data_IF_827893323155
#
_entry.id   IF_827893323155
#
_cell.length_a   1.000
_cell.length_b   1.000
_cell.length_c   1.000
_cell.angle_alpha   90.00
_cell.angle_beta   90.00
_cell.angle_gamma   90.00
#
_symmetry.space_group_name_H-M   'P 1'
#
loop_
_entity.id
_entity.type
_entity.pdbx_description
1 polymer ?
#
# COMPACT_ATOMS: atom_id res chain seq x y z
N UNK A 1 -54.59 -16.89 -38.22
CA UNK A 1 -53.44 -15.44 -37.43
C UNK A 1 -53.16 -15.42 -36.22
N UNK A 2 -52.04 -15.70 -35.49
CA UNK A 2 -51.86 -15.71 -34.20
C UNK A 2 -51.70 -13.90 -33.72
N UNK A 3 -52.12 -13.69 -33.66
CA UNK A 3 -52.39 -12.55 -32.79
C UNK A 3 -51.21 -11.95 -31.37
N UNK A 4 -50.33 -10.73 -32.43
CA UNK A 4 -48.82 -10.91 -31.62
C UNK A 4 -49.19 -9.59 -30.88
N UNK A 5 -49.29 -10.05 -29.57
CA UNK A 5 -49.41 -9.14 -28.53
C UNK A 5 -48.23 -7.82 -28.58
N UNK A 6 -48.72 -6.64 -28.69
CA UNK A 6 -48.00 -5.56 -28.50
C UNK A 6 -47.83 -4.98 -27.41
N UNK A 7 -46.47 -4.62 -27.03
CA UNK A 7 -45.98 -4.63 -25.70
C UNK A 7 -46.68 -2.97 -25.40
N UNK A 8 -47.05 -2.65 -24.66
CA UNK A 8 -47.68 -1.29 -24.17
C UNK A 8 -46.14 -0.69 -23.69
N UNK A 9 -46.76 1.19 -23.32
CA UNK A 9 -45.32 1.97 -23.16
C UNK A 9 -45.68 1.99 -21.88
N UNK A 10 -46.96 1.56 -20.94
CA UNK A 10 -46.90 1.82 -19.57
C UNK A 10 -46.08 0.38 -19.38
N UNK A 11 -46.52 -0.70 -20.05
CA UNK A 11 -45.80 -2.00 -19.05
C UNK A 11 -43.98 -1.87 -19.29
N UNK A 12 -43.54 -1.01 -20.37
CA UNK A 12 -42.29 -0.59 -20.24
C UNK A 12 -41.43 0.27 -19.46
N UNK A 13 -42.76 1.28 -19.13
CA UNK A 13 -42.24 2.02 -17.95
C UNK A 13 -42.30 1.53 -16.34
N UNK A 14 -43.33 0.37 -16.06
CA UNK A 14 -43.26 0.14 -15.10
C UNK A 14 -42.07 -0.84 -14.82
N UNK A 15 -41.85 -1.39 -15.90
CA UNK A 15 -40.44 -2.24 -15.79
C UNK A 15 -39.32 -1.30 -16.01
N UNK A 16 -39.38 -0.42 -15.96
CA UNK A 16 -37.72 0.51 -15.99
C UNK A 16 -38.06 0.65 -14.61
N UNK A 17 -38.74 1.34 -13.82
CA UNK A 17 -39.21 1.93 -12.79
C UNK A 17 -39.02 0.84 -11.97
N UNK A 18 -39.58 -0.36 -11.74
CA UNK A 18 -38.73 -1.10 -10.89
C UNK A 18 -37.25 -1.37 -10.96
N UNK A 19 -36.76 -1.92 -12.15
CA UNK A 19 -35.31 -2.17 -12.32
C UNK A 19 -34.15 -0.70 -11.58
N UNK A 20 -34.73 0.70 -11.80
CA UNK A 20 -33.93 1.76 -11.18
C UNK A 20 -34.47 1.31 -10.08
N UNK A 21 -35.16 1.36 -9.26
CA UNK A 21 -35.83 1.12 -7.86
C UNK A 21 -34.41 0.21 -7.16
N UNK A 22 -34.63 -1.00 -7.89
CA UNK A 22 -33.81 -2.32 -7.15
C UNK A 22 -32.40 -1.84 -7.25
N UNK A 23 -32.06 -1.29 -8.91
CA UNK A 23 -30.59 -0.87 -8.66
C UNK A 23 -30.28 -0.13 -7.99
N UNK A 24 -31.04 0.74 -7.26
CA UNK A 24 -30.90 1.87 -6.58
C UNK A 24 -29.81 1.45 -5.42
N UNK A 25 -31.16 0.26 -4.29
CA UNK A 25 -30.66 -0.48 -3.49
C UNK A 25 -29.20 -1.73 -3.84
N UNK A 26 -29.21 -2.29 -4.86
CA UNK A 26 -28.17 -3.63 -5.56
C UNK A 26 -26.77 -2.48 -5.33
N UNK A 27 -26.47 -1.48 -6.27
CA UNK A 27 -25.11 -1.09 -6.18
C UNK A 27 -24.34 -0.29 -4.97
N UNK A 28 -25.02 0.38 -4.11
CA UNK A 28 -24.02 0.76 -2.93
C UNK A 28 -23.64 -0.50 -2.25
N UNK A 29 -24.73 -1.67 -2.07
CA UNK A 29 -24.23 -3.22 -1.42
C UNK A 29 -23.16 -3.52 -2.36
N UNK A 30 -23.61 -3.30 -3.58
CA UNK A 30 -22.38 -4.61 -4.36
C UNK A 30 -20.63 -3.43 -4.21
N UNK A 31 -21.03 -2.35 -4.49
CA UNK A 31 -20.09 -1.47 -4.47
C UNK A 31 -18.78 -1.59 -2.56
N UNK A 32 -19.42 -2.15 -1.89
CA UNK A 32 -18.99 -2.38 0.09
C UNK A 32 -18.75 -3.51 -0.21
N UNK A 33 -19.34 -4.77 -0.66
CA UNK A 33 -18.95 -6.15 -0.77
C UNK A 33 -17.51 -6.21 -2.08
N UNK A 34 -17.56 -5.33 -2.81
CA UNK A 34 -16.03 -5.16 -3.52
C UNK A 34 -14.92 -5.02 -3.10
N UNK A 35 -15.28 -3.64 -2.18
CA UNK A 35 -14.25 -2.91 -1.75
C UNK A 35 -13.63 -3.91 -0.10
N UNK A 36 -14.64 -4.42 0.31
CA UNK A 36 -14.71 -5.85 0.92
C UNK A 36 -13.42 -7.05 0.69
N UNK A 37 -14.26 -7.28 -0.65
CA UNK A 37 -13.48 -8.30 -1.58
C UNK A 37 -11.79 -7.63 -1.85
N UNK A 38 -11.46 -6.72 -2.39
CA UNK A 38 -10.34 -6.52 -2.82
C UNK A 38 -9.54 -5.86 -1.68
N UNK A 39 -10.40 -5.88 -0.25
CA UNK A 39 -9.43 -6.11 0.93
C UNK A 39 -8.58 -7.25 1.56
N UNK A 40 -9.80 -8.35 1.24
CA UNK A 40 -9.21 -9.62 1.60
C UNK A 40 -7.73 -9.91 0.30
N UNK A 41 -7.89 -9.47 -0.47
CA UNK A 41 -6.75 -9.79 -1.81
C UNK A 41 -5.76 -9.09 -1.12
N UNK A 42 -5.89 -7.71 -1.21
CA UNK A 42 -4.74 -7.15 -0.66
C UNK A 42 -4.01 -7.71 1.08
N UNK A 43 -4.72 -8.20 1.64
CA UNK A 43 -3.93 -8.98 2.52
C UNK A 43 -3.27 -10.13 2.04
N UNK A 44 -4.02 -10.69 1.45
CA UNK A 44 -3.20 -12.67 0.35
C UNK A 44 -2.47 -11.95 -0.28
N UNK A 45 -2.13 -10.69 -0.71
CA UNK A 45 -0.67 -10.19 -1.32
C UNK A 45 0.28 -9.75 -0.10
N UNK A 46 0.11 -9.41 0.88
CA UNK A 46 0.77 -8.87 1.30
C UNK A 46 1.05 -9.93 2.48
N UNK A 47 0.54 -11.19 2.60
CA UNK A 47 1.23 -12.48 3.10
C UNK A 47 2.08 -13.02 2.46
N UNK A 48 1.58 -12.76 0.93
CA UNK A 48 3.04 -13.14 0.41
C UNK A 48 3.97 -12.94 0.37
N UNK A 49 4.01 -11.49 0.28
CA UNK A 49 5.25 -10.82 0.25
C UNK A 49 5.90 -11.41 1.81
N UNK A 50 5.20 -11.39 2.94
CA UNK A 50 5.87 -12.07 3.95
C UNK A 50 6.60 -13.65 4.09
N UNK A 51 5.91 -14.25 2.85
CA UNK A 51 6.63 -15.22 2.35
C UNK A 51 7.68 -15.08 2.01
N UNK A 52 7.73 -13.87 0.87
CA UNK A 52 8.66 -13.95 0.13
C UNK A 52 10.13 -13.91 0.44
N UNK A 53 9.67 -12.57 1.49
CA UNK A 53 10.51 -12.12 2.62
C UNK A 53 11.18 -13.62 3.50
N UNK A 54 10.71 -14.37 4.20
CA UNK A 54 11.12 -15.40 4.71
C UNK A 54 12.54 -16.13 3.93
N UNK A 55 11.55 -16.31 2.29
CA UNK A 55 12.57 -16.94 1.63
C UNK A 55 13.50 -16.68 1.53
N UNK A 56 13.54 -15.19 0.79
CA UNK A 56 14.86 -14.33 0.74
C UNK A 56 15.57 -14.32 2.07
N UNK A 57 14.88 -14.05 3.33
CA UNK A 57 15.82 -14.18 4.78
C UNK A 57 16.65 -15.48 4.96
N UNK A 58 15.93 -16.95 4.55
CA UNK A 58 16.91 -17.70 4.79
C UNK A 58 18.18 -17.94 3.53
N UNK A 59 17.74 -17.55 2.05
CA UNK A 59 18.98 -17.44 1.35
C UNK A 59 20.17 -16.57 1.98
N UNK A 60 19.85 -15.72 2.44
CA UNK A 60 20.29 -14.34 2.86
C UNK A 60 21.07 -13.93 4.21
N UNK A 61 21.12 -15.45 4.75
CA UNK A 61 21.60 -15.25 6.21
C UNK A 61 20.84 -14.57 7.47
N UNK A 62 19.33 -14.72 7.27
CA UNK A 62 19.02 -13.33 7.80
C UNK A 62 19.09 -12.18 7.61
N UNK A 63 19.72 -11.75 7.02
CA UNK A 63 19.93 -10.61 6.56
C UNK A 63 18.70 -9.53 5.52
N UNK A 64 18.29 -8.62 6.19
CA UNK A 64 17.41 -8.16 4.71
C UNK A 64 18.46 -7.61 3.53
N UNK A 65 17.47 -6.97 2.75
CA UNK A 65 17.98 -6.18 1.41
C UNK A 65 18.07 -4.58 1.94
N UNK A 66 19.04 -3.67 1.07
CA UNK A 66 19.26 -2.24 1.37
C UNK A 66 17.62 -1.72 1.05
N UNK A 67 17.05 -0.63 1.68
CA UNK A 67 15.44 -0.17 1.25
C UNK A 67 15.59 0.96 -0.12
N UNK A 68 15.63 1.29 -1.14
CA UNK A 68 15.93 1.88 -2.20
C UNK A 68 14.44 2.66 -2.02
N UNK A 69 14.42 3.92 -2.73
CA UNK A 69 13.86 4.99 -2.40
C UNK A 69 13.01 5.78 -3.24
N UNK A 70 12.85 5.26 -5.15
CA UNK A 70 12.56 5.32 -6.05
C UNK A 70 10.91 4.92 -6.66
N UNK A 71 10.51 3.40 -6.12
CA UNK A 71 9.54 2.86 -6.60
C UNK A 71 10.05 2.62 -7.82
N UNK A 72 10.98 2.36 -8.51
CA UNK A 72 11.87 1.82 -9.89
C UNK A 72 11.62 0.70 -9.98
N UNK A 73 10.74 -0.14 -10.91
CA UNK A 73 11.50 -1.98 -11.47
C UNK A 73 12.60 -1.75 -12.30
N UNK A 74 13.12 -0.66 -12.71
CA UNK A 74 13.50 -1.47 -14.40
C UNK A 74 14.30 0.23 -14.42
N UNK A 75 15.24 0.44 -15.54
CA UNK A 75 15.50 1.93 -15.59
C UNK A 75 14.77 2.82 -16.46
N UNK A 76 13.28 1.55 -16.63
CA UNK A 76 13.20 2.23 -18.04
C UNK A 76 11.92 2.92 -17.78
N UNK A 77 11.67 4.40 -18.24
CA UNK A 77 10.57 5.96 -18.11
C UNK A 77 9.14 4.71 -18.81
N UNK A 78 8.35 5.33 -18.83
CA UNK A 78 6.78 4.36 -19.02
C UNK A 78 7.14 4.74 -20.54
N UNK A 79 6.91 3.72 -21.52
CA UNK A 79 6.67 3.44 -23.00
C UNK A 79 8.40 3.57 -23.18
N UNK A 80 9.51 3.72 -22.65
CA UNK A 80 10.63 3.46 -23.60
C UNK A 80 10.95 2.10 -22.64
N UNK A 81 11.91 1.60 -23.97
CA UNK A 81 13.08 0.54 -23.77
C UNK A 81 13.43 0.44 -22.62
N UNK A 82 13.65 -0.84 -21.70
CA UNK A 82 14.43 -1.59 -20.79
C UNK A 82 15.65 -1.65 -21.36
N UNK A 83 16.73 -0.24 -20.49
CA UNK A 83 18.04 -0.70 -21.30
C UNK A 83 18.86 -1.24 -20.06
N UNK A 84 18.68 -1.86 -19.01
CA UNK A 84 18.81 -2.75 -18.01
C UNK A 84 18.16 -2.53 -16.84
N UNK A 85 18.08 -3.63 -15.78
CA UNK A 85 17.15 -4.05 -15.07
C UNK A 85 17.94 -4.05 -13.80
N UNK A 86 17.51 -3.21 -13.03
CA UNK A 86 17.79 -2.53 -11.64
C UNK A 86 18.20 -3.58 -10.31
N UNK A 87 19.34 -3.67 -9.70
CA UNK A 87 19.09 -4.89 -8.50
C UNK A 87 18.53 -4.55 -7.35
N UNK A 88 18.69 -5.39 -6.48
CA UNK A 88 18.32 -5.13 -4.92
C UNK A 88 18.83 -3.98 -4.43
N UNK A 89 20.06 -3.61 -4.74
CA UNK A 89 20.61 -2.25 -4.00
C UNK A 89 20.71 -1.34 -4.72
N UNK A 90 20.14 -1.08 -5.78
CA UNK A 90 20.25 -0.25 -6.90
C UNK A 90 19.38 1.11 -5.95
N UNK A 91 19.95 2.34 -5.93
CA UNK A 91 19.50 3.32 -5.57
C UNK A 91 18.01 4.04 -5.99
N UNK A 92 18.37 3.68 -6.97
CA UNK A 92 16.72 3.89 -7.59
C UNK A 92 15.67 2.72 -7.88
N UNK A 93 16.16 1.90 -7.24
CA UNK A 93 14.93 0.49 -7.34
C UNK A 93 14.32 0.79 -6.17
N UNK A 94 12.69 -0.27 -6.97
CA UNK A 94 11.93 -0.28 -5.54
C UNK A 94 12.72 -1.74 -5.26
N UNK A 95 12.33 -1.80 -3.81
CA UNK A 95 12.85 -2.59 -2.78
C UNK A 95 11.89 -4.26 -3.31
N UNK A 96 10.94 -3.67 -3.77
CA UNK A 96 10.02 -5.09 -4.18
C UNK A 96 10.89 -5.67 -5.47
N UNK A 97 12.27 -5.41 -5.80
CA UNK A 97 13.05 -6.40 -6.51
C UNK A 97 13.73 -7.13 -6.20
N UNK A 98 13.65 -7.25 -4.60
CA UNK A 98 15.27 -8.02 -4.05
C UNK A 98 13.57 -9.25 -3.56
N UNK A 99 12.29 -8.95 -3.38
CA UNK A 99 11.30 -9.87 -3.11
C UNK A 99 10.89 -10.77 -4.29
N UNK A 100 10.53 -9.77 -5.56
CA UNK A 100 10.12 -10.66 -6.64
C UNK A 100 10.45 -11.89 -7.13
N UNK A 101 11.50 -12.91 -7.27
CA UNK A 101 12.06 -13.57 -7.74
C UNK A 101 11.37 -14.59 -6.60
N UNK A 102 10.95 -14.17 -5.45
CA UNK A 102 10.60 -15.39 -4.10
C UNK A 102 9.08 -15.28 -4.57
N UNK A 103 8.49 -14.44 -4.82
CA UNK A 103 6.92 -13.99 -4.51
C UNK A 103 6.78 -14.36 -6.03
N UNK A 104 7.35 -15.00 -7.22
CA UNK A 104 6.92 -15.07 -8.20
C UNK A 104 6.05 -14.10 -9.20
N UNK A 105 5.23 -13.42 -8.98
CA UNK A 105 4.56 -12.75 -9.45
C UNK A 105 4.45 -10.69 -8.59
N UNK A 106 4.64 -10.08 -10.45
CA UNK A 106 4.26 -9.02 -9.77
C UNK A 106 3.16 -8.03 -8.97
N UNK A 107 2.22 -8.58 -9.56
CA UNK A 107 0.92 -8.28 -9.13
C UNK A 107 0.61 -8.30 -6.97
N UNK A 108 2.17 -9.36 -6.63
CA UNK A 108 1.68 -8.95 -5.68
C UNK A 108 1.79 -7.97 -4.62
N UNK A 109 2.82 -7.12 -5.11
CA UNK A 109 3.21 -5.68 -4.58
C UNK A 109 1.95 -4.77 -4.85
N UNK A 110 0.98 -5.14 -5.00
CA UNK A 110 -0.42 -4.06 -5.61
C UNK A 110 -1.50 -4.28 -4.56
N UNK A 111 -1.93 -3.26 -3.95
CA UNK A 111 -3.12 -3.44 -3.09
C UNK A 111 -4.12 -3.05 -4.73
N UNK A 112 -5.37 -3.75 -4.90
CA UNK A 112 -6.47 -3.86 -5.74
C UNK A 112 -7.19 -2.25 -5.26
N UNK A 113 -6.71 -1.64 -4.36
CA UNK A 113 -7.53 -0.52 -4.11
C UNK A 113 -6.64 1.08 -4.36
N UNK A 114 -5.55 0.47 -4.28
CA UNK A 114 -4.89 1.55 -4.71
C UNK A 114 -5.56 2.48 -5.86
N UNK A 115 -5.70 3.68 -6.07
CA UNK A 115 -6.09 4.62 -7.53
C UNK A 115 -5.01 5.43 -7.16
N UNK A 116 -3.75 5.60 -6.82
CA UNK A 116 -2.41 6.57 -6.93
C UNK A 116 -1.42 6.19 -6.09
N UNK A 117 -0.30 6.00 -6.53
CA UNK A 117 1.00 5.51 -5.84
C UNK A 117 2.04 6.64 -6.17
N UNK A 118 2.90 6.84 -4.69
CA UNK A 118 3.67 7.80 -4.64
C UNK A 118 4.81 7.99 -6.42
N UNK A 119 4.74 8.78 -7.17
CA UNK A 119 5.38 8.80 -8.56
C UNK A 119 6.91 9.70 -8.45
N UNK A 120 6.92 10.17 -6.75
CA UNK A 120 8.34 11.18 -7.02
C UNK A 120 7.73 12.67 -8.24
N UNK A 121 7.35 13.35 -8.15
CA UNK A 121 7.22 14.17 -9.34
C UNK A 121 8.27 15.05 -9.17
N UNK A 122 8.43 15.45 -8.86
CA UNK A 122 10.13 16.17 -8.65
C UNK A 122 11.13 15.76 -9.18
N UNK A 123 10.79 14.53 -9.81
CA UNK A 123 11.47 13.90 -10.92
C UNK A 123 10.86 14.05 -12.30
N UNK A 124 10.10 14.81 -12.55
CA UNK A 124 9.55 14.83 -14.03
C UNK A 124 8.49 13.62 -14.20
N UNK A 125 8.42 12.80 -13.16
CA UNK A 125 7.32 11.81 -13.49
C UNK A 125 5.74 11.66 -13.59
N UNK A 126 5.48 12.58 -12.61
CA UNK A 126 4.32 13.21 -12.38
C UNK A 126 2.80 12.11 -12.73
N UNK A 127 2.03 12.64 -12.89
CA UNK A 127 0.69 11.58 -13.05
C UNK A 127 0.33 10.55 -14.35
N UNK A 128 1.21 11.29 -15.51
CA UNK A 128 1.33 10.43 -16.62
C UNK A 128 1.99 9.25 -16.37
N UNK A 129 2.72 8.94 -15.28
CA UNK A 129 3.34 7.50 -15.25
C UNK A 129 3.19 6.47 -14.21
N UNK A 130 1.89 6.79 -13.50
CA UNK A 130 1.00 5.93 -12.13
C UNK A 130 0.98 4.60 -13.16
N UNK A 131 0.96 4.17 -14.31
CA UNK A 131 1.15 2.63 -14.44
C UNK A 131 2.24 2.34 -14.02
N UNK A 132 3.31 2.79 -14.50
CA UNK A 132 4.55 2.11 -14.57
C UNK A 132 4.65 1.88 -12.70
N UNK A 133 4.78 2.41 -11.85
CA UNK A 133 4.19 2.86 -10.07
C UNK A 133 2.89 1.85 -9.97
N UNK A 134 2.24 0.85 -10.68
CA UNK A 134 1.27 0.19 -10.49
C UNK A 134 1.33 -0.81 -9.32
N UNK A 135 2.31 -1.04 -9.20
CA UNK A 135 2.98 -2.47 -8.41
C UNK A 135 3.67 -2.40 -7.06
N UNK A 136 3.60 -0.47 -6.92
CA UNK A 136 4.70 -0.10 -5.75
C UNK A 136 3.19 0.74 -5.06
N UNK A 137 2.77 -0.14 -4.41
CA UNK A 137 2.00 0.12 -3.19
C UNK A 137 2.02 -0.47 -2.13
N UNK A 138 2.61 -0.64 -1.74
CA UNK A 138 3.27 -1.10 0.16
C UNK A 138 4.73 -0.69 0.06
N UNK A 139 4.54 0.22 1.38
CA UNK A 139 5.82 1.08 2.10
C UNK A 139 6.76 -0.30 3.19
N UNK A 140 7.93 -0.07 2.93
CA UNK A 140 9.19 -1.13 3.30
C UNK A 140 9.44 -0.18 4.60
N UNK A 141 9.23 -0.49 6.10
CA UNK A 141 9.90 -0.30 7.23
C UNK A 141 11.25 -0.07 6.83
N UNK A 142 11.91 1.35 6.97
CA UNK A 142 13.39 1.24 6.33
C UNK A 142 13.98 0.98 7.58
N UNK A 143 13.59 0.97 8.89
CA UNK A 143 14.33 0.49 10.03
C UNK A 143 14.72 -0.90 9.70
N UNK A 144 14.11 -1.92 9.31
CA UNK A 144 14.33 -3.23 8.95
C UNK A 144 15.04 -3.29 7.85
N UNK A 145 15.67 -2.55 6.81
CA UNK A 145 16.62 -2.59 5.75
C UNK A 145 18.02 -2.45 6.38
N UNK A 146 18.41 -3.60 5.19
CA UNK A 146 20.27 -3.95 5.78
C UNK A 146 20.67 -4.11 7.03
N UNK A 147 19.69 -5.42 7.88
CA UNK A 147 20.10 -5.44 9.12
C UNK A 147 19.68 -7.09 8.97
N UNK A 148 20.44 -7.51 10.25
CA UNK A 148 20.07 -9.48 10.74
C UNK A 148 19.01 -9.02 11.66
N UNK A 149 18.23 -9.63 10.91
CA UNK A 149 16.37 -9.36 12.07
C UNK A 149 16.66 -10.20 13.00
N UNK A 150 17.52 -11.38 13.57
CA UNK A 150 17.39 -12.28 14.73
C UNK A 150 18.16 -11.81 15.68
N UNK A 151 19.61 -10.74 15.04
CA UNK A 151 19.94 -9.82 16.21
C UNK A 151 19.69 -8.88 16.33
N UNK A 152 19.08 -7.74 15.43
CA UNK A 152 18.69 -6.23 16.04
C UNK A 152 17.40 -6.71 16.50
N UNK A 153 16.64 -7.35 16.14
CA UNK A 153 15.00 -7.62 16.29
C UNK A 153 14.14 -8.48 17.61
N UNK A 154 13.83 -8.29 18.92
CA UNK A 154 14.09 -9.69 19.56
C UNK A 154 12.46 -9.97 19.59
N UNK A 155 11.16 -8.88 18.91
CA UNK A 155 10.00 -9.42 18.76
C UNK A 155 9.28 -9.45 17.73
N UNK A 156 10.02 -10.36 16.78
CA UNK A 156 9.05 -10.64 15.52
C UNK A 156 7.83 -9.78 15.13
N UNK A 157 6.69 -10.17 15.62
CA UNK A 157 5.53 -10.40 16.03
C UNK A 157 5.14 -8.80 16.39
N UNK A 158 5.51 -7.80 16.63
CA UNK A 158 6.01 -6.71 17.07
C UNK A 158 6.69 -5.54 15.98
N UNK A 159 7.09 -5.88 14.99
CA UNK A 159 8.11 -5.00 13.97
C UNK A 159 7.79 -5.37 12.48
N UNK A 160 7.00 -4.07 12.48
CA UNK A 160 6.76 -3.62 11.08
C UNK A 160 7.57 -4.31 9.75
N UNK A 161 7.04 -4.61 9.06
CA UNK A 161 7.61 -4.60 7.41
C UNK A 161 7.23 -4.18 6.69
N UNK A 162 5.99 -4.61 5.95
CA UNK A 162 5.44 -3.82 4.81
C UNK A 162 4.25 -3.17 5.26
N UNK A 163 3.66 -2.31 4.54
CA UNK A 163 2.27 -1.93 4.61
C UNK A 163 1.90 -1.15 3.44
N UNK A 164 0.22 -1.17 3.62
CA UNK A 164 0.00 -0.33 2.84
C UNK A 164 0.20 1.09 3.11
N UNK A 165 0.47 1.74 1.99
CA UNK A 165 1.10 3.28 1.95
C UNK A 165 0.96 3.64 0.73
N UNK A 166 1.30 5.06 0.41
CA UNK A 166 1.35 5.20 -0.64
C UNK A 166 2.42 5.89 -1.15
N UNK A 167 4.11 5.88 -0.34
CA UNK A 167 5.39 5.83 -0.93
C UNK A 167 6.09 4.56 -0.57
N UNK A 168 6.81 4.26 -1.09
CA UNK A 168 7.22 3.00 -1.31
C UNK A 168 8.96 2.60 -0.11
N UNK A 169 9.07 3.71 0.34
CA UNK A 169 10.17 3.48 1.63
C UNK A 169 9.50 4.51 2.87
N UNK A 170 9.09 4.04 3.99
CA UNK A 170 9.33 4.94 4.91
C UNK A 170 10.35 4.66 6.09
N UNK A 171 10.99 6.04 6.15
CA UNK A 171 12.29 6.78 6.35
C UNK A 171 12.17 7.75 7.62
N UNK A 172 10.91 8.52 7.71
CA UNK A 172 10.60 9.75 8.63
C UNK A 172 9.71 9.44 8.97
N UNK A 173 10.24 9.64 10.71
CA UNK A 173 9.53 9.37 12.12
C UNK A 173 8.19 10.86 11.70
N UNK A 174 6.53 10.51 11.96
CA UNK A 174 5.46 11.56 11.60
C UNK A 174 5.50 11.58 10.44
N UNK A 175 6.25 11.55 9.36
CA UNK A 175 6.38 11.85 8.24
C UNK A 175 5.74 10.62 7.39
N UNK A 176 6.04 9.70 7.13
CA UNK A 176 5.61 8.64 6.20
C UNK A 176 5.30 7.75 7.26
N UNK A 177 5.75 7.92 8.08
CA UNK A 177 5.06 6.54 9.40
C UNK A 177 4.04 7.01 9.82
N UNK A 178 2.97 5.72 10.05
CA UNK A 178 1.75 5.87 11.53
C UNK A 178 2.10 6.33 12.58
N UNK A 179 3.31 6.62 13.26
CA UNK A 179 3.49 6.80 14.67
C UNK A 179 3.96 8.36 14.49
N UNK A 180 4.56 8.84 15.66
CA UNK A 180 4.62 10.27 16.21
C UNK A 180 5.52 9.69 16.76
N UNK A 181 6.51 11.43 17.00
CA UNK A 181 8.09 11.30 17.57
C UNK A 181 7.73 12.26 18.92
N UNK A 182 8.62 12.77 19.30
CA UNK A 182 8.64 13.66 20.30
C UNK A 182 8.20 14.72 19.78
N UNK A 183 7.04 15.56 20.60
CA UNK A 183 6.98 16.95 20.70
C UNK A 183 5.72 17.48 19.14
N UNK A 184 5.50 16.38 18.19
CA UNK A 184 4.35 16.22 17.08
C UNK A 184 3.26 15.62 17.70
N UNK A 185 2.26 16.14 17.47
CA UNK A 185 0.66 15.62 17.47
C UNK A 185 -0.25 14.67 16.60
N UNK A 186 0.50 14.96 15.31
CA UNK A 186 0.04 13.61 14.04
C UNK A 186 0.98 13.04 12.97
N UNK A 187 1.03 12.09 12.59
CA UNK A 187 1.38 11.15 12.04
C UNK A 187 0.76 11.72 10.50
N UNK A 188 1.82 11.18 9.57
CA UNK A 188 1.93 11.42 8.37
C UNK A 188 2.12 12.51 7.68
N UNK A 189 2.57 13.70 8.62
CA UNK A 189 2.31 14.82 8.13
C UNK A 189 2.66 15.48 7.02
N UNK A 190 3.46 14.97 6.21
CA UNK A 190 4.06 14.86 4.70
C UNK A 190 2.88 14.36 3.93
N UNK A 191 1.89 13.50 3.89
CA UNK A 191 0.67 12.70 3.25
C UNK A 191 -0.85 13.88 4.05
N UNK A 192 -0.54 14.69 4.70
CA UNK A 192 -2.13 15.13 4.85
C UNK A 192 -1.95 16.43 3.87
N UNK A 193 -3.33 16.94 4.50
CA UNK A 193 -4.14 18.33 3.47
C UNK A 193 -3.64 19.13 4.36
N UNK A 194 -2.90 20.11 3.33
CA UNK A 194 -1.79 21.48 4.23
C UNK A 194 -0.24 21.30 4.13
N UNK A 195 0.10 20.04 3.62
CA UNK A 195 1.39 19.95 3.73
C UNK A 195 1.80 20.64 2.27
N UNK A 196 3.44 21.09 2.18
CA UNK A 196 4.19 21.24 1.01
C UNK A 196 3.71 20.43 -0.01
N UNK A 197 4.21 19.18 -0.10
CA UNK A 197 4.05 18.03 -0.62
C UNK A 197 2.44 18.04 -1.49
N UNK A 198 1.70 17.59 -0.80
CA UNK A 198 0.09 17.70 -0.67
C UNK A 198 -0.25 18.46 -1.35
N UNK A 199 -0.24 19.88 -1.42
CA UNK A 199 -0.53 21.27 -1.72
C UNK A 199 0.00 21.63 -3.33
N UNK A 200 1.05 21.09 -3.54
CA UNK A 200 1.90 21.13 -4.77
C UNK A 200 1.34 20.14 -6.09
N UNK A 201 1.56 18.60 -5.49
CA UNK A 201 1.30 17.55 -6.09
C UNK A 201 0.22 16.47 -6.32
N UNK A 202 -0.30 16.94 -5.12
CA UNK A 202 -2.22 16.13 -4.70
C UNK A 202 -2.89 16.42 -4.46
N UNK A 203 -3.30 18.10 -5.03
CA UNK A 203 -4.38 18.62 -5.14
C UNK A 203 -5.65 17.78 -5.12
N UNK A 204 -6.67 18.04 -4.25
CA UNK A 204 -7.97 17.24 -4.54
C UNK A 204 -7.99 15.84 -4.52
N UNK A 205 -6.50 15.17 -3.95
CA UNK A 205 -6.51 13.40 -3.88
C UNK A 205 -6.54 13.67 -2.40
N UNK A 206 -7.24 12.45 -1.72
CA UNK A 206 -7.22 11.86 -0.88
C UNK A 206 -5.94 10.47 0.04
N UNK A 207 -4.71 11.40 -0.02
CA UNK A 207 -3.68 10.76 0.29
C UNK A 207 -3.25 10.19 1.21
N UNK A 208 -4.52 10.65 2.67
CA UNK A 208 -4.52 9.78 3.63
C UNK A 208 -5.40 8.33 3.98
N UNK A 209 -6.48 8.38 3.03
CA UNK A 209 -6.98 7.28 2.22
C UNK A 209 -6.14 6.62 1.30
N UNK A 210 -5.02 6.19 0.60
CA UNK A 210 -4.30 5.90 0.47
C UNK A 210 -3.40 4.94 1.30
N UNK A 211 -3.10 5.43 2.22
CA UNK A 211 -2.41 4.79 3.72
C UNK A 211 -3.37 3.83 4.16
N UNK A 212 -4.81 4.17 4.41
CA UNK A 212 -5.53 3.75 4.87
C UNK A 212 -6.92 2.99 3.80
N UNK A 213 -6.78 2.63 2.98
CA UNK A 213 -7.89 1.95 1.69
C UNK A 213 -8.40 1.09 2.45
N UNK A 214 -8.97 0.65 3.25
CA UNK A 214 -9.10 -0.84 3.26
C UNK A 214 -10.53 -0.39 4.91
N UNK A 215 -11.39 0.26 4.64
CA UNK A 215 -12.31 1.05 5.19
C UNK A 215 -11.94 1.66 6.51
N UNK A 216 -10.43 2.49 6.09
CA UNK A 216 -9.94 3.27 7.05
C UNK A 216 -8.71 2.28 8.08
N UNK A 217 -8.29 1.90 7.58
CA UNK A 217 -7.14 0.83 7.93
C UNK A 217 -5.89 0.34 6.54
N UNK A 218 -5.43 -0.04 7.18
CA UNK A 218 -3.67 0.31 6.68
C UNK A 218 -3.78 -1.90 6.50
N UNK A 219 -3.38 -2.05 6.00
CA UNK A 219 -2.58 -4.22 5.94
C UNK A 219 -1.65 -3.76 6.20
N UNK A 220 -0.73 -4.51 7.25
CA UNK A 220 -0.05 -4.70 7.58
C UNK A 220 1.07 -6.24 7.60
N UNK A 221 2.30 -6.00 7.06
CA UNK A 221 2.77 -7.45 7.67
C UNK A 221 3.76 -6.71 8.85
N UNK A 222 3.95 -7.91 9.72
CA UNK A 222 4.69 -7.97 10.73
C UNK A 222 6.26 -8.60 10.46
N UNK A 223 7.08 -8.55 10.41
CA UNK A 223 8.36 -9.41 10.56
C UNK A 223 8.24 -10.91 11.03
N UNK A 224 7.58 -11.26 11.44
CA UNK A 224 7.81 -12.87 11.61
C UNK A 224 6.36 -13.13 10.94
N UNK A 225 6.01 -12.28 9.39
CA UNK A 225 5.16 -12.77 8.53
C UNK A 225 3.62 -12.31 8.78
N UNK A 226 3.20 -12.49 10.15
CA UNK A 226 1.83 -12.49 9.96
C UNK A 226 1.45 -10.89 9.49
N UNK A 227 -0.05 -10.94 8.94
CA UNK A 227 -0.71 -9.55 8.79
C UNK A 227 -1.85 -9.10 9.46
N UNK A 228 -2.23 -7.69 9.65
CA UNK A 228 -3.14 -7.38 10.81
C UNK A 228 -3.08 -6.19 10.11
N UNK A 229 -4.40 -5.42 11.05
CA UNK A 229 -4.82 -4.14 10.24
C UNK A 229 -4.39 -3.15 11.10
N UNK A 230 -3.71 -2.14 10.83
CA UNK A 230 -3.45 -0.83 11.87
C UNK A 230 -4.81 0.12 11.05
N UNK A 231 -5.46 0.87 12.22
CA UNK A 231 -6.92 1.90 12.06
C UNK A 231 -6.28 3.21 11.93
N UNK A 232 -6.73 3.65 10.80
CA UNK A 232 -6.34 5.55 10.71
C UNK A 232 -6.72 5.94 12.24
N UNK A 233 -5.61 6.64 12.69
CA UNK A 233 -5.47 7.13 13.95
C UNK A 233 -4.41 8.58 13.51
N UNK A 234 -4.27 9.61 14.45
CA UNK A 234 -3.17 10.67 14.64
C UNK A 234 -1.69 10.08 14.84
N UNK A 235 -2.07 8.84 15.20
CA UNK A 235 -0.50 7.91 15.44
C UNK A 235 0.13 8.08 17.12
N UNK A 236 -0.90 8.30 18.03
CA UNK A 236 -0.21 8.42 19.13
C UNK A 236 -0.88 7.05 19.85
N UNK A 237 -1.46 5.96 18.72
CA UNK A 237 -1.84 4.27 19.71
C UNK A 237 -0.77 3.88 18.50
N UNK A 238 -0.27 4.49 17.85
CA UNK A 238 1.03 3.49 16.89
C UNK A 238 2.38 3.98 17.38
N UNK A 239 2.92 2.76 18.47
CA UNK A 239 4.21 3.26 19.61
C UNK A 239 5.22 2.92 18.35
N UNK A 240 6.39 3.58 18.35
CA UNK A 240 7.77 3.96 17.12
C UNK A 240 8.06 2.90 17.50
N UNK A 241 8.28 2.16 18.49
CA UNK A 241 8.84 0.31 18.02
C UNK A 241 8.58 -0.35 17.36
N UNK A 242 6.86 -0.25 17.02
CA UNK A 242 6.78 -1.02 16.19
C UNK A 242 7.54 -0.65 14.64
N UNK A 243 8.35 0.50 14.73
CA UNK A 243 9.18 0.08 13.36
C UNK A 243 10.65 0.03 13.53
N UNK A 244 11.50 0.70 14.88
CA UNK A 244 12.86 0.21 15.01
C UNK A 244 12.76 -1.14 16.26
N UNK A 245 11.83 -1.65 16.15
CA UNK A 245 12.23 -2.66 17.56
C UNK A 245 12.33 -2.32 18.99
N UNK A 246 13.13 -0.99 19.21
CA UNK A 246 13.44 -0.68 20.58
C UNK A 246 12.27 0.05 21.49
N UNK A 247 12.08 -1.45 22.10
CA UNK A 247 10.99 -0.93 23.55
C UNK A 247 11.76 -0.10 24.53
N UNK A 248 11.44 1.10 24.36
CA UNK A 248 11.61 1.97 26.01
C UNK A 248 11.14 0.81 27.07
N UNK A 249 12.52 0.40 27.44
CA UNK A 249 11.97 -0.17 29.28
C UNK A 249 11.59 1.18 29.72
N UNK A 250 10.51 1.60 29.81
CA UNK A 250 10.00 2.16 31.23
C UNK A 250 10.17 1.31 32.24
N UNK A 251 11.46 1.76 33.07
CA UNK A 251 11.63 1.27 34.49
C UNK A 251 10.82 2.05 35.38
N UNK A 252 9.39 0.64 35.80
CA UNK A 252 8.80 1.13 36.66
C UNK A 252 9.53 0.94 38.22
#
# INVERSE_FOLDING_TARGET
>A
MRRQRAFTLIELLVVVAIIALLMGILMPSLKKARDQAKGVVCVAHIKGLGVALHMYLDDYDRKTHTAPNQGLWDNAWEGAAVITDYGPNDPYAYWGIAYAPYAKNKKIFRCPSTIRNDDWPENGWGVLYQKYFAHCSYGLNSYVADKKIDREFKKHDEVIVFQDHIEQKLDSVNSDMFCIGPSVSINLTQWRPGSSLVSTYWQGHDTIRECFRHSKASNTCWLDGHVSAIKESTGEDVPTYWYDGKRTETRM
#
